data_IF_628555332894
#
_entry.id   IF_628555332894
#
_cell.length_a   1.000
_cell.length_b   1.000
_cell.length_c   1.000
_cell.angle_alpha   90.00
_cell.angle_beta   90.00
_cell.angle_gamma   90.00
#
_symmetry.space_group_name_H-M   'P 1'
#
loop_
_entity.id
_entity.type
_entity.pdbx_description
1 polymer ?
#
# COMPACT_ATOMS: atom_id res chain seq x y z
N UNK A 1 21.73 9.64 19.11
CA UNK A 1 21.62 8.34 19.52
C UNK A 1 20.87 7.09 19.31
N UNK A 2 21.27 6.24 18.53
CA UNK A 2 20.27 5.30 18.07
C UNK A 2 20.56 4.05 18.27
N UNK A 3 19.42 2.95 18.11
CA UNK A 3 19.82 1.57 18.62
C UNK A 3 20.34 0.76 17.26
N UNK A 4 21.48 0.57 16.92
CA UNK A 4 21.64 -0.74 15.77
C UNK A 4 21.90 -2.14 16.14
N UNK A 5 21.07 -3.28 15.40
CA UNK A 5 21.22 -3.73 15.56
C UNK A 5 22.81 -4.80 14.65
N UNK A 6 23.36 -5.09 15.09
CA UNK A 6 24.81 -5.75 14.49
C UNK A 6 24.01 -7.13 14.19
N UNK A 7 24.34 -8.34 13.26
CA UNK A 7 24.09 -9.31 12.66
C UNK A 7 25.09 -10.11 12.18
N UNK A 8 25.95 -11.27 12.48
CA UNK A 8 26.90 -11.37 11.77
C UNK A 8 27.71 -12.60 12.97
N UNK A 9 28.35 -14.00 12.02
CA UNK A 9 28.62 -14.95 13.00
C UNK A 9 29.84 -14.96 13.48
N UNK A 10 31.04 -14.09 12.47
CA UNK A 10 32.18 -13.63 12.98
C UNK A 10 32.45 -12.90 14.34
N UNK A 11 32.47 -13.09 15.07
CA UNK A 11 33.04 -11.92 16.53
C UNK A 11 33.78 -11.04 16.33
N UNK A 12 34.89 -10.98 15.71
CA UNK A 12 35.44 -9.80 15.12
C UNK A 12 35.00 -9.12 14.68
N UNK A 13 34.31 -9.45 13.66
CA UNK A 13 33.50 -8.62 13.07
C UNK A 13 32.16 -7.15 13.78
N UNK A 14 31.31 -8.77 15.03
CA UNK A 14 30.73 -7.84 15.61
C UNK A 14 31.54 -7.07 16.25
N UNK A 15 32.59 -7.47 17.02
CA UNK A 15 33.12 -6.51 17.74
C UNK A 15 33.95 -5.06 18.01
N UNK A 16 34.37 -5.42 16.32
CA UNK A 16 34.89 -4.16 15.66
C UNK A 16 33.68 -3.44 15.22
N UNK A 17 32.60 -3.42 14.99
CA UNK A 17 31.59 -3.23 14.25
C UNK A 17 30.69 -2.05 15.18
N UNK A 18 30.71 -3.20 16.30
CA UNK A 18 30.17 -2.46 17.90
C UNK A 18 31.14 -1.56 18.05
N UNK A 19 32.14 -1.78 18.22
CA UNK A 19 33.46 -0.61 18.81
C UNK A 19 32.97 1.02 18.17
N UNK A 20 33.18 0.56 17.24
CA UNK A 20 32.97 2.26 15.67
C UNK A 20 31.78 2.58 15.84
N UNK A 21 30.64 1.94 15.73
CA UNK A 21 29.36 2.75 16.26
C UNK A 21 29.11 2.98 17.71
N UNK A 22 30.07 2.51 18.91
CA UNK A 22 29.52 3.16 20.05
C UNK A 22 30.24 4.51 20.15
N UNK A 23 31.51 4.67 19.71
CA UNK A 23 31.97 5.65 19.38
C UNK A 23 31.53 6.98 18.85
N UNK A 24 30.43 6.67 17.72
CA UNK A 24 29.87 7.69 16.82
C UNK A 24 28.36 8.34 17.88
N UNK A 25 28.24 7.17 18.93
CA UNK A 25 27.06 7.66 20.23
C UNK A 25 26.28 6.78 19.99
N UNK A 26 26.05 5.37 19.11
CA UNK A 26 25.06 4.56 18.84
C UNK A 26 24.99 3.57 20.05
N UNK A 27 24.18 3.10 20.22
CA UNK A 27 23.86 1.47 21.42
C UNK A 27 23.76 0.34 20.18
N UNK A 28 24.64 -0.14 20.61
CA UNK A 28 24.54 -1.60 19.87
C UNK A 28 24.07 -2.40 20.09
N UNK A 29 23.35 -3.07 19.32
CA UNK A 29 23.25 -4.53 20.11
C UNK A 29 23.71 -5.75 19.04
N UNK A 30 24.07 -6.97 19.46
CA UNK A 30 24.60 -8.12 18.90
C UNK A 30 23.85 -9.02 18.84
N UNK A 31 23.97 -9.78 17.31
CA UNK A 31 23.54 -11.28 17.13
C UNK A 31 24.39 -12.05 16.82
N UNK A 32 24.63 -13.04 16.80
CA UNK A 32 25.54 -13.88 16.27
C UNK A 32 24.63 -14.90 15.35
N UNK A 33 23.52 -14.97 15.18
CA UNK A 33 22.53 -15.84 14.50
C UNK A 33 21.48 -15.18 13.67
N UNK A 34 20.97 -15.95 13.18
CA UNK A 34 19.65 -15.12 12.80
C UNK A 34 18.50 -15.61 13.67
N UNK A 35 18.90 -16.53 13.89
CA UNK A 35 18.01 -17.35 15.74
C UNK A 35 17.98 -15.87 16.51
N UNK A 36 19.24 -15.86 16.72
CA UNK A 36 19.13 -14.72 18.13
C UNK A 36 18.72 -13.18 17.54
N UNK A 37 18.62 -12.88 16.37
CA UNK A 37 18.25 -11.69 15.46
C UNK A 37 17.11 -11.48 15.78
N UNK A 38 16.27 -13.28 15.57
CA UNK A 38 14.77 -12.87 15.46
C UNK A 38 14.19 -12.07 17.03
N UNK A 39 15.23 -13.06 18.04
CA UNK A 39 15.04 -12.61 19.39
C UNK A 39 14.73 -11.46 19.64
N UNK A 40 15.91 -10.82 19.93
CA UNK A 40 16.43 -9.58 19.52
C UNK A 40 14.88 -8.58 18.79
N UNK A 41 14.84 -8.66 17.70
CA UNK A 41 13.92 -8.59 16.77
C UNK A 41 12.21 -8.35 17.38
N UNK A 42 11.88 -9.14 18.18
CA UNK A 42 10.64 -9.69 18.96
C UNK A 42 10.99 -8.81 19.73
N UNK A 43 11.93 -8.31 20.81
CA UNK A 43 11.71 -7.81 21.94
C UNK A 43 12.06 -6.23 21.67
N UNK A 44 12.76 -5.64 20.43
CA UNK A 44 13.03 -4.23 20.72
C UNK A 44 13.02 -4.03 19.06
N UNK A 45 12.86 -2.71 18.70
CA UNK A 45 12.66 -2.39 16.94
C UNK A 45 14.51 -1.52 17.58
N UNK A 46 15.13 -1.81 16.55
CA UNK A 46 16.69 -1.41 16.30
C UNK A 46 16.52 -0.28 15.38
N UNK A 47 16.57 1.23 15.73
CA UNK A 47 16.88 2.13 14.55
C UNK A 47 17.69 1.58 13.06
N UNK A 48 18.58 0.68 13.05
CA UNK A 48 19.34 0.54 12.36
C UNK A 48 19.55 -1.09 12.12
N UNK A 49 19.38 -1.64 11.23
CA UNK A 49 20.11 -3.26 11.41
C UNK A 49 20.86 -3.56 10.36
N UNK A 50 22.57 -4.07 10.68
CA UNK A 50 23.68 -4.31 9.74
C UNK A 50 23.22 -6.13 10.07
N UNK A 51 23.06 -6.54 8.61
CA UNK A 51 22.55 -8.36 8.63
C UNK A 51 23.46 -8.34 7.88
N UNK A 52 24.24 -9.86 8.16
CA UNK A 52 25.22 -10.40 7.10
C UNK A 52 24.23 -11.18 6.38
N UNK A 53 24.68 -11.65 5.28
CA UNK A 53 24.34 -12.54 4.29
C UNK A 53 24.37 -13.91 4.92
N UNK A 54 25.95 -14.49 4.86
CA UNK A 54 26.63 -15.41 5.05
C UNK A 54 26.41 -15.77 6.63
N UNK A 55 25.57 -16.66 7.36
CA UNK A 55 25.26 -16.92 8.48
C UNK A 55 25.03 -18.80 8.62
N UNK A 56 25.42 -19.55 9.66
CA UNK A 56 25.22 -21.23 9.66
C UNK A 56 24.00 -21.72 10.06
N UNK A 57 23.25 -20.87 10.85
CA UNK A 57 21.92 -21.09 10.87
C UNK A 57 20.61 -20.68 9.92
N UNK A 58 20.53 -19.38 9.52
CA UNK A 58 19.93 -18.91 8.36
C UNK A 58 20.42 -18.18 7.58
N UNK A 59 20.35 -18.13 6.35
CA UNK A 59 20.82 -16.90 5.62
C UNK A 59 20.18 -15.79 5.71
N UNK A 60 21.14 -14.59 5.82
CA UNK A 60 20.38 -13.31 6.03
C UNK A 60 19.28 -12.45 5.08
N UNK A 61 19.38 -13.20 3.23
CA UNK A 61 18.42 -13.00 2.90
C UNK A 61 16.79 -13.78 2.93
N UNK A 62 17.36 -14.84 3.76
CA UNK A 62 15.81 -15.55 4.03
C UNK A 62 15.27 -14.66 5.31
N UNK A 63 16.83 -14.62 6.30
CA UNK A 63 15.85 -13.67 6.97
C UNK A 63 15.31 -12.40 7.34
N UNK A 64 15.69 -11.53 6.05
CA UNK A 64 15.52 -10.56 5.33
C UNK A 64 14.02 -10.34 4.76
N UNK A 65 13.59 -12.00 4.19
CA UNK A 65 12.63 -11.98 3.56
C UNK A 65 11.57 -12.30 4.52
N UNK A 66 11.43 -13.23 5.64
CA UNK A 66 10.86 -13.45 6.56
C UNK A 66 10.26 -12.44 7.77
N UNK A 67 11.10 -11.56 7.70
CA UNK A 67 11.06 -9.78 8.32
C UNK A 67 9.94 -9.02 7.40
N UNK A 68 10.10 -9.04 5.77
CA UNK A 68 9.14 -8.59 4.89
C UNK A 68 8.46 -9.35 4.95
N UNK A 69 7.97 -10.60 4.99
CA UNK A 69 6.25 -11.28 5.20
C UNK A 69 5.74 -11.11 6.36
N UNK A 70 6.31 -11.06 7.38
CA UNK A 70 6.47 -10.79 8.70
C UNK A 70 5.58 -9.69 9.12
N UNK A 71 6.22 -8.51 8.17
CA UNK A 71 5.91 -7.07 8.61
C UNK A 71 6.92 -6.39 9.69
N UNK A 72 7.68 -7.47 10.07
CA UNK A 72 8.78 -6.70 10.96
C UNK A 72 10.20 -5.87 9.96
N UNK A 73 10.08 -5.67 8.91
CA UNK A 73 11.00 -4.86 8.33
C UNK A 73 10.27 -3.47 8.37
N UNK A 74 10.37 -3.00 9.29
CA UNK A 74 10.14 -1.62 9.76
C UNK A 74 11.08 -0.90 9.93
N UNK A 75 12.58 -1.08 9.88
CA UNK A 75 13.65 -0.04 10.26
C UNK A 75 14.70 -0.57 8.49
N UNK A 76 15.47 0.52 8.45
CA UNK A 76 16.57 0.30 7.37
C UNK A 76 17.07 -1.02 7.56
N UNK A 77 17.71 -2.14 6.95
CA UNK A 77 18.91 -2.88 7.11
C UNK A 77 19.58 -2.89 5.42
N UNK A 78 20.42 -2.85 6.64
CA UNK A 78 22.14 -2.68 5.53
C UNK A 78 22.22 -4.00 5.09
N UNK A 79 22.61 -4.69 4.44
CA UNK A 79 23.38 -6.08 3.97
C UNK A 79 24.65 -6.17 3.70
N UNK A 80 25.39 -6.88 4.25
CA UNK A 80 26.48 -7.33 4.51
C UNK A 80 27.30 -8.84 4.01
N UNK A 81 28.18 -8.45 2.92
CA UNK A 81 28.92 -10.02 2.90
C UNK A 81 30.55 -9.61 2.39
N UNK A 82 30.74 -10.91 2.36
CA UNK A 82 32.33 -11.07 2.20
C UNK A 82 32.48 -11.42 0.49
N UNK A 83 31.27 -12.15 -0.06
CA UNK A 83 31.31 -13.10 -1.55
C UNK A 83 30.14 -12.21 -2.04
N UNK A 84 29.97 -11.12 -1.64
CA UNK A 84 28.06 -10.31 -2.39
C UNK A 84 28.38 -10.53 -3.78
N UNK A 85 27.80 -11.31 -4.75
CA UNK A 85 27.44 -11.08 -6.13
C UNK A 85 26.14 -10.28 -6.78
N UNK A 86 26.60 -9.80 -7.58
CA UNK A 86 25.97 -7.99 -8.08
C UNK A 86 24.63 -8.78 -7.94
N UNK A 87 23.86 -10.10 -7.91
CA UNK A 87 22.53 -10.61 -8.07
C UNK A 87 22.04 -11.03 -6.75
N UNK A 88 23.00 -10.85 -5.60
CA UNK A 88 22.48 -11.04 -4.30
C UNK A 88 22.24 -9.35 -3.79
N UNK A 89 22.88 -8.58 -4.08
CA UNK A 89 23.22 -7.37 -3.78
C UNK A 89 21.28 -6.85 -4.33
N UNK A 90 21.10 -7.19 -5.76
CA UNK A 90 19.83 -6.84 -6.27
C UNK A 90 18.98 -7.47 -5.66
N UNK A 91 18.91 -8.61 -5.11
CA UNK A 91 17.66 -9.89 -4.61
C UNK A 91 17.73 -8.86 -3.32
N UNK A 92 18.78 -8.90 -2.00
CA UNK A 92 18.39 -8.04 -0.63
C UNK A 92 17.76 -6.87 -1.32
N UNK A 93 17.96 -5.95 -2.05
CA UNK A 93 17.30 -4.53 -2.22
C UNK A 93 15.72 -4.73 -2.52
N UNK A 94 15.56 -5.88 -3.17
CA UNK A 94 14.36 -6.19 -4.14
C UNK A 94 13.60 -6.67 -2.64
N UNK A 95 13.88 -7.23 -1.72
CA UNK A 95 12.93 -7.52 -0.86
C UNK A 95 12.49 -6.45 0.31
N UNK A 96 13.96 -5.25 0.49
CA UNK A 96 13.77 -4.21 1.22
C UNK A 96 14.85 -3.60 1.78
N UNK A 97 15.77 -4.27 1.71
CA UNK A 97 17.01 -4.01 1.97
C UNK A 97 17.45 -2.22 1.05
N UNK A 98 18.25 -1.47 2.15
CA UNK A 98 18.41 -0.14 2.47
C UNK A 98 19.39 0.03 1.43
N UNK A 99 20.38 -0.81 1.45
CA UNK A 99 22.12 -0.77 1.19
C UNK A 99 22.43 -1.71 1.12
N UNK A 100 23.88 -1.91 0.71
CA UNK A 100 24.92 -2.80 0.64
C UNK A 100 26.27 -3.10 1.06
N UNK A 101 26.94 -3.59 2.10
CA UNK A 101 28.80 -2.97 2.34
C UNK A 101 29.23 -4.30 1.86
N UNK A 102 30.28 -4.60 1.32
CA UNK A 102 31.08 -5.39 0.79
C UNK A 102 32.45 -5.27 2.09
N UNK A 103 32.60 -6.71 2.28
CA UNK A 103 33.46 -7.00 3.25
C UNK A 103 34.73 -7.27 2.34
N UNK A 104 35.76 -6.79 2.78
CA UNK A 104 36.54 -5.55 4.63
C UNK A 104 35.78 -4.67 4.25
N UNK A 105 34.65 -4.38 5.39
CA UNK A 105 34.30 -3.03 5.57
C UNK A 105 34.98 -1.66 5.46
N UNK A 106 34.85 -0.61 4.60
CA UNK A 106 35.85 0.58 4.77
C UNK A 106 35.21 1.53 5.96
N UNK A 107 35.43 1.61 6.65
CA UNK A 107 35.07 2.85 8.04
C UNK A 107 34.53 4.24 7.15
N UNK A 108 35.14 4.95 6.65
CA UNK A 108 34.30 5.87 5.87
C UNK A 108 32.82 5.61 5.36
N UNK A 109 32.97 4.06 4.23
CA UNK A 109 31.78 3.64 3.80
C UNK A 109 30.36 3.41 4.92
N UNK A 110 30.87 2.57 5.82
CA UNK A 110 30.03 2.49 7.16
C UNK A 110 29.25 3.18 7.91
N UNK A 111 30.22 4.53 7.81
CA UNK A 111 29.98 5.77 8.41
C UNK A 111 28.92 6.58 7.66
N UNK A 112 29.27 6.99 6.56
CA UNK A 112 28.35 7.17 5.76
C UNK A 112 27.14 6.51 5.12
N UNK A 113 27.02 5.62 5.00
CA UNK A 113 25.96 4.30 5.32
C UNK A 113 24.91 4.55 6.32
N UNK A 114 25.57 3.92 7.27
CA UNK A 114 24.90 3.92 8.49
C UNK A 114 24.47 5.85 8.91
N UNK A 115 24.89 6.83 8.69
CA UNK A 115 24.28 8.27 8.63
C UNK A 115 23.07 8.68 8.05
N UNK A 116 23.52 8.34 6.82
CA UNK A 116 22.39 8.09 5.69
C UNK A 116 21.11 7.35 6.22
N UNK A 117 21.10 6.19 6.15
CA UNK A 117 20.06 5.36 7.37
C UNK A 117 19.66 5.79 8.13
N UNK A 118 20.29 6.60 9.36
CA UNK A 118 19.66 7.14 10.09
C UNK A 118 18.84 8.33 9.90
N UNK A 119 19.28 9.04 9.03
CA UNK A 119 18.92 11.02 8.51
C UNK A 119 17.59 10.66 7.18
N UNK A 120 17.35 9.23 6.69
CA UNK A 120 16.64 8.87 5.51
C UNK A 120 15.24 9.39 6.27
N UNK A 121 14.82 10.45 5.72
CA UNK A 121 13.39 10.28 5.77
C UNK A 121 11.70 8.87 5.70
N UNK A 122 12.69 8.24 4.95
CA UNK A 122 12.46 6.59 5.00
C UNK A 122 12.66 5.94 6.43
N UNK A 123 13.60 6.19 6.85
CA UNK A 123 13.90 5.54 8.04
C UNK A 123 12.91 6.41 9.69
N UNK A 124 12.34 7.26 8.95
CA UNK A 124 11.04 7.49 10.11
C UNK A 124 9.86 7.62 9.37
N UNK A 125 9.85 7.38 8.24
CA UNK A 125 8.42 6.83 7.32
C UNK A 125 7.75 5.63 7.94
N UNK A 126 6.14 6.42 8.14
CA UNK A 126 5.74 4.28 8.74
C UNK A 126 5.80 3.75 7.67
N UNK A 127 5.51 2.19 8.39
CA UNK A 127 6.10 1.34 7.50
C UNK A 127 5.35 1.18 6.31
N UNK A 128 6.17 1.37 5.06
CA UNK A 128 5.39 1.15 3.69
C UNK A 128 4.97 -0.22 3.12
N UNK A 129 3.72 -0.13 3.13
CA UNK A 129 3.26 -1.39 2.27
C UNK A 129 4.33 -1.62 1.24
N UNK A 130 5.16 -2.78 1.53
CA UNK A 130 5.76 -3.35 0.69
C UNK A 130 5.40 -4.12 -0.64
N UNK A 131 5.09 -4.15 -1.99
CA UNK A 131 4.50 -4.78 -2.87
C UNK A 131 4.95 -6.19 -2.77
N UNK A 132 5.97 -6.65 -2.13
CA UNK A 132 6.07 -8.09 -1.97
C UNK A 132 5.19 -8.57 -1.34
N UNK A 133 4.40 -7.85 -0.11
CA UNK A 133 3.38 -8.23 1.03
C UNK A 133 2.17 -8.76 0.11
N UNK A 134 2.08 -7.62 -0.42
CA UNK A 134 0.86 -7.56 -1.14
C UNK A 134 0.44 -8.98 -1.84
N UNK A 135 -0.39 -9.54 -1.60
CA UNK A 135 -1.11 -10.98 -1.71
C UNK A 135 -0.44 -11.65 -2.46
N UNK A 136 -1.43 -12.77 -2.04
CA UNK A 136 -0.97 -14.01 -3.55
C UNK A 136 -1.81 -14.31 -4.62
N UNK A 137 -3.06 -13.71 -4.14
CA UNK A 137 -4.18 -13.87 -4.99
C UNK A 137 -3.58 -14.06 -6.81
N UNK A 138 -4.33 -14.64 -7.62
CA UNK A 138 -4.17 -15.01 -9.11
C UNK A 138 -4.27 -13.37 -9.98
N UNK A 139 -5.08 -12.73 -9.20
CA UNK A 139 -5.40 -11.30 -9.85
C UNK A 139 -3.87 -10.50 -9.93
N UNK A 140 -3.37 -10.47 -8.42
CA UNK A 140 -1.80 -9.56 -8.23
C UNK A 140 -0.96 -10.27 -8.84
N UNK A 141 -0.68 -11.62 -8.98
CA UNK A 141 0.42 -12.50 -9.54
C UNK A 141 0.50 -11.98 -11.01
N UNK A 142 -0.33 -11.92 -11.47
CA UNK A 142 -0.58 -12.03 -13.17
C UNK A 142 -0.73 -9.77 -13.35
N UNK A 143 -0.30 -9.27 -12.44
CA UNK A 143 -0.04 -7.73 -12.19
C UNK A 143 1.29 -7.47 -12.56
N UNK A 144 1.93 -8.48 -11.27
CA UNK A 144 2.93 -8.45 -10.77
C UNK A 144 3.96 -9.18 -12.13
N UNK A 145 3.07 -10.24 -12.60
CA UNK A 145 4.12 -10.91 -13.74
C UNK A 145 4.00 -9.83 -15.37
N UNK A 146 3.41 -9.08 -15.38
CA UNK A 146 3.53 -8.19 -16.07
C UNK A 146 4.15 -6.89 -16.02
N UNK A 147 3.88 -6.59 -14.78
CA UNK A 147 5.55 -5.36 -14.49
C UNK A 147 6.62 -5.46 -14.21
N UNK A 148 6.67 -6.91 -13.95
CA UNK A 148 7.86 -7.68 -14.12
C UNK A 148 8.40 -7.26 -16.16
N UNK A 149 7.47 -7.98 -16.91
CA UNK A 149 7.33 -8.18 -18.20
C UNK A 149 8.11 -6.39 -18.81
N UNK A 150 6.90 -5.48 -18.40
CA UNK A 150 7.25 -4.46 -18.37
C UNK A 150 8.02 -3.04 -18.06
N UNK A 151 9.11 -3.56 -17.04
CA UNK A 151 10.53 -3.47 -16.24
C UNK A 151 11.37 -2.97 -17.31
N UNK A 152 12.12 -3.90 -18.07
CA UNK A 152 12.62 -4.14 -19.36
C UNK A 152 12.47 -2.97 -20.44
N UNK A 153 11.67 -2.41 -20.65
CA UNK A 153 10.53 -1.37 -21.30
C UNK A 153 11.37 -0.28 -20.89
N UNK A 154 11.93 0.72 -21.88
CA UNK A 154 11.85 2.59 -21.25
C UNK A 154 10.77 2.81 -21.73
N UNK A 155 9.90 2.15 -21.99
CA UNK A 155 8.77 3.06 -22.76
C UNK A 155 7.66 3.78 -21.53
N UNK A 156 6.82 5.41 -21.51
CA UNK A 156 6.30 5.39 -20.77
C UNK A 156 5.10 4.34 -20.44
N UNK A 157 4.47 4.75 -19.13
CA UNK A 157 3.38 3.74 -18.81
C UNK A 157 2.40 3.95 -17.75
N UNK A 158 1.10 4.28 -18.40
CA UNK A 158 -0.16 4.57 -17.60
C UNK A 158 -0.38 3.64 -16.95
N UNK A 159 -0.39 3.63 -15.61
CA UNK A 159 -0.99 2.35 -14.69
C UNK A 159 -2.62 3.37 -14.79
N UNK A 160 -3.64 2.40 -14.94
CA UNK A 160 -5.29 2.55 -14.85
C UNK A 160 -5.75 1.69 -14.08
N UNK A 161 -6.60 2.37 -12.70
CA UNK A 161 -7.31 2.02 -11.70
C UNK A 161 -8.32 2.45 -11.28
N UNK A 162 -9.07 2.10 -10.44
CA UNK A 162 -10.23 3.29 -9.53
C UNK A 162 -9.02 3.86 -8.22
N UNK A 163 -9.80 4.60 -8.19
CA UNK A 163 -8.90 5.91 -6.88
C UNK A 163 -8.83 5.20 -5.75
N UNK A 164 -7.79 5.21 -4.94
CA UNK A 164 -7.23 4.85 -3.64
C UNK A 164 -6.33 3.78 -3.94
N UNK A 165 -5.81 3.18 -5.29
CA UNK A 165 -5.19 1.85 -5.66
C UNK A 165 -3.88 1.80 -4.71
N UNK A 166 -3.14 2.56 -4.33
CA UNK A 166 -1.82 3.43 -4.11
C UNK A 166 -0.84 3.00 -5.04
N UNK A 167 -1.32 3.67 -6.37
CA UNK A 167 -0.30 3.40 -7.56
C UNK A 167 0.95 3.14 -7.48
N UNK A 168 1.61 3.81 -6.87
CA UNK A 168 2.81 4.19 -6.30
C UNK A 168 3.70 3.07 -5.49
N UNK A 169 2.73 1.82 -5.03
CA UNK A 169 3.47 0.66 -4.70
C UNK A 169 3.72 0.01 -6.11
N UNK A 170 2.89 -0.18 -7.24
CA UNK A 170 3.20 -1.09 -8.18
C UNK A 170 4.07 -0.15 -9.13
N UNK A 171 4.38 0.69 -9.49
CA UNK A 171 5.06 2.05 -10.10
C UNK A 171 6.50 1.49 -9.37
N UNK A 172 6.98 1.59 -8.35
CA UNK A 172 7.68 1.40 -7.49
C UNK A 172 8.71 -0.26 -8.00
N UNK A 173 7.86 -1.28 -8.32
CA UNK A 173 8.13 -2.71 -8.83
C UNK A 173 9.28 -2.30 -10.08
N UNK A 174 8.84 -1.34 -10.86
CA UNK A 174 9.46 -1.05 -12.12
C UNK A 174 10.62 -0.41 -11.64
N UNK A 175 11.05 0.04 -10.62
CA UNK A 175 12.20 0.59 -10.32
C UNK A 175 13.13 -0.70 -10.28
N UNK A 176 14.66 -0.23 -10.67
CA UNK A 176 16.14 -0.77 -9.83
C UNK A 176 16.15 -0.54 -8.43
N UNK A 177 16.42 -1.92 -7.98
CA UNK A 177 16.72 -1.69 -6.53
C UNK A 177 17.31 -0.37 -6.08
N UNK A 178 18.03 0.63 -6.33
CA UNK A 178 18.86 1.84 -5.82
C UNK A 178 18.31 3.08 -6.77
N UNK A 179 17.52 2.72 -7.67
CA UNK A 179 17.31 3.48 -8.49
C UNK A 179 16.19 4.86 -8.14
N UNK A 180 16.22 6.00 -8.67
CA UNK A 180 15.95 6.97 -7.68
C UNK A 180 14.63 6.73 -8.16
N UNK A 181 13.48 7.11 -7.47
CA UNK A 181 12.09 7.33 -7.44
C UNK A 181 11.42 8.10 -7.18
N UNK A 182 10.59 9.06 -8.08
CA UNK A 182 10.58 10.62 -7.46
C UNK A 182 8.89 10.98 -8.22
N UNK A 183 8.12 10.94 -6.91
CA UNK A 183 6.74 10.76 -7.04
C UNK A 183 5.91 12.35 -6.31
N UNK A 184 5.15 12.66 -7.46
CA UNK A 184 3.90 13.75 -7.15
C UNK A 184 3.77 14.79 -8.14
N UNK A 185 2.94 15.61 -8.14
CA UNK A 185 3.05 16.26 -9.03
C UNK A 185 3.28 17.90 -8.50
N UNK A 186 3.84 18.10 -7.68
CA UNK A 186 4.78 18.99 -6.78
C UNK A 186 6.37 18.86 -7.85
N UNK A 187 6.42 17.58 -8.01
CA UNK A 187 7.46 17.90 -9.18
C UNK A 187 7.71 18.75 -10.57
N UNK A 188 6.59 18.82 -11.06
CA UNK A 188 6.29 19.83 -12.06
C UNK A 188 6.48 21.13 -11.90
N UNK A 189 6.96 21.57 -10.53
CA UNK A 189 6.91 23.11 -10.19
C UNK A 189 8.24 23.27 -10.52
N UNK A 190 9.26 22.02 -10.52
CA UNK A 190 10.65 22.09 -10.78
C UNK A 190 11.09 21.88 -12.25
N UNK A 191 12.16 23.06 -12.78
CA UNK A 191 12.84 22.31 -14.21
C UNK A 191 12.87 21.40 -15.15
N UNK A 192 12.26 21.14 -16.04
CA UNK A 192 11.89 19.53 -16.39
C UNK A 192 13.03 18.71 -16.79
N UNK A 193 14.31 19.46 -17.20
CA UNK A 193 16.16 19.51 -17.15
C UNK A 193 16.61 19.26 -15.91
N UNK A 194 16.32 19.84 -14.72
CA UNK A 194 16.94 19.42 -13.18
C UNK A 194 16.18 17.82 -12.63
N UNK A 195 14.65 17.70 -13.10
CA UNK A 195 13.94 16.32 -12.51
C UNK A 195 14.56 15.72 -13.34
N UNK A 196 14.63 15.54 -14.86
CA UNK A 196 15.62 14.40 -15.59
C UNK A 196 16.85 14.03 -15.16
N UNK A 197 17.36 15.35 -14.35
CA UNK A 197 18.95 14.53 -14.22
C UNK A 197 19.02 13.90 -12.47
N UNK A 198 17.88 14.35 -11.76
CA UNK A 198 17.75 13.77 -10.59
C UNK A 198 16.66 12.43 -10.43
N UNK A 199 16.35 12.05 -11.43
CA UNK A 199 15.61 10.96 -12.43
C UNK A 199 16.21 9.82 -12.97
N UNK A 200 17.67 10.35 -13.44
CA UNK A 200 18.57 9.58 -13.82
C UNK A 200 18.82 8.21 -13.52
N UNK A 201 18.22 7.12 -14.84
CA UNK A 201 18.26 5.51 -14.25
C UNK A 201 17.14 5.24 -13.36
N UNK A 202 16.43 5.96 -13.12
CA UNK A 202 14.98 5.58 -12.43
C UNK A 202 13.36 5.80 -13.08
N UNK A 203 12.93 6.36 -11.73
CA UNK A 203 11.22 6.63 -12.43
C UNK A 203 10.82 8.12 -11.87
N UNK A 204 10.17 8.86 -13.01
CA UNK A 204 9.46 9.79 -12.85
C UNK A 204 8.31 9.25 -12.46
N UNK A 205 7.17 9.33 -11.04
CA UNK A 205 5.83 9.05 -10.79
C UNK A 205 4.96 10.20 -11.18
N UNK A 206 4.01 10.42 -12.38
CA UNK A 206 2.43 11.27 -11.79
C UNK A 206 1.64 10.42 -10.69
N UNK A 207 1.16 10.93 -9.47
CA UNK A 207 -0.36 10.06 -9.05
C UNK A 207 -1.34 10.39 -9.63
N UNK A 208 -1.92 11.51 -10.43
CA UNK A 208 -2.90 11.94 -10.84
C UNK A 208 -2.78 13.05 -11.93
N UNK A 209 -3.18 12.58 -13.11
CA UNK A 209 -2.92 13.00 -14.61
C UNK A 209 -4.24 14.04 -14.24
N UNK A 210 -5.03 14.55 -13.53
CA UNK A 210 -6.31 15.22 -13.23
C UNK A 210 -6.20 16.66 -12.80
N UNK A 211 -4.72 16.48 -12.07
CA UNK A 211 -4.46 17.45 -11.58
C UNK A 211 -3.38 18.63 -12.29
N UNK A 212 -3.34 17.96 -13.75
CA UNK A 212 -2.34 18.68 -14.82
C UNK A 212 -2.87 20.04 -15.23
N UNK A 213 -2.47 20.75 -14.88
CA UNK A 213 -2.82 22.18 -15.69
C UNK A 213 -1.86 22.48 -17.00
N UNK A 214 -2.08 23.43 -18.17
CA UNK A 214 -1.58 23.58 -19.15
C UNK A 214 -0.27 23.58 -18.94
N UNK A 215 -0.02 24.06 -18.30
CA UNK A 215 1.95 24.01 -17.88
C UNK A 215 2.36 22.89 -17.53
N UNK A 216 1.95 22.68 -16.87
CA UNK A 216 2.31 20.93 -16.15
C UNK A 216 2.30 19.99 -17.42
N UNK A 217 0.92 19.97 -18.52
CA UNK A 217 1.00 19.17 -19.28
C UNK A 217 2.54 19.47 -20.12
N UNK A 218 2.96 20.68 -20.48
CA UNK A 218 3.95 20.80 -21.54
C UNK A 218 5.47 20.21 -20.51
N UNK A 219 5.31 20.80 -19.43
CA UNK A 219 6.35 19.69 -18.83
C UNK A 219 6.77 18.56 -19.11
N UNK A 220 5.58 17.63 -18.83
CA UNK A 220 5.01 16.43 -18.89
C UNK A 220 5.95 16.13 -20.29
N UNK A 221 5.41 16.80 -21.51
CA UNK A 221 5.28 16.66 -23.06
C UNK A 221 7.28 16.55 -23.08
N UNK A 222 7.96 17.74 -22.51
CA UNK A 222 9.12 17.88 -22.29
C UNK A 222 9.66 16.59 -21.70
N UNK A 223 9.50 15.67 -20.64
CA UNK A 223 9.83 14.80 -19.99
C UNK A 223 9.77 13.95 -21.13
N UNK A 224 8.84 13.24 -21.46
CA UNK A 224 8.51 12.15 -22.41
C UNK A 224 9.27 12.36 -23.62
N UNK A 225 10.13 13.29 -24.58
CA UNK A 225 10.81 13.82 -25.35
C UNK A 225 12.10 13.17 -24.57
N UNK A 226 12.68 13.14 -23.75
CA UNK A 226 13.89 13.08 -23.18
C UNK A 226 14.10 12.25 -22.17
N UNK A 227 13.38 11.52 -21.67
CA UNK A 227 13.61 10.29 -20.32
C UNK A 227 14.58 9.56 -20.71
N UNK A 228 14.22 9.18 -22.26
CA UNK A 228 14.96 8.03 -22.78
C UNK A 228 16.81 8.49 -22.43
N UNK A 229 16.90 9.92 -22.72
CA UNK A 229 18.12 9.91 -22.89
C UNK A 229 19.20 10.08 -21.56
N UNK A 230 17.84 10.05 -20.54
CA UNK A 230 18.46 10.33 -19.27
C UNK A 230 18.73 9.18 -18.60
N UNK A 231 18.16 8.19 -19.15
CA UNK A 231 17.67 6.43 -18.73
C UNK A 231 16.23 6.85 -17.71
N UNK A 232 15.68 7.64 -17.34
CA UNK A 232 14.73 7.60 -16.80
C UNK A 232 13.20 7.22 -17.17
N UNK A 233 12.05 6.50 -16.58
CA UNK A 233 11.03 6.45 -16.80
C UNK A 233 9.89 6.87 -16.23
N UNK A 234 8.74 7.56 -16.97
CA UNK A 234 7.74 7.84 -16.81
C UNK A 234 6.77 6.63 -16.75
N UNK A 235 6.27 7.40 -15.40
CA UNK A 235 5.08 6.20 -14.70
C UNK A 235 3.74 7.30 -14.42
N UNK A 236 2.55 7.22 -15.07
CA UNK A 236 1.53 7.99 -14.59
C UNK A 236 0.29 6.82 -14.30
N UNK A 237 -0.55 7.51 -13.35
CA UNK A 237 -1.52 7.20 -13.17
C UNK A 237 -3.25 7.76 -13.32
N UNK A 238 -4.00 7.67 -13.34
CA UNK A 238 -5.39 7.84 -13.97
C UNK A 238 -6.25 7.12 -13.92
N UNK A 239 -7.19 7.74 -12.37
CA UNK A 239 -8.64 6.80 -12.36
C UNK A 239 -9.63 6.91 -13.42
N UNK A 240 -9.64 7.67 -14.69
CA UNK A 240 -10.32 8.23 -15.52
C UNK A 240 -9.84 7.78 -16.85
N UNK A 241 -10.58 7.63 -18.25
CA UNK A 241 -10.27 7.37 -19.11
C UNK A 241 -9.34 8.86 -20.00
N UNK A 242 -8.84 8.62 -20.42
CA UNK A 242 -8.09 9.21 -21.52
C UNK A 242 -8.94 10.59 -22.12
N UNK A 243 -10.72 9.93 -22.96
CA UNK A 243 -11.55 10.44 -23.50
C UNK A 243 -12.39 11.73 -21.67
N UNK A 244 -12.51 11.05 -20.97
CA UNK A 244 -12.88 11.48 -20.00
C UNK A 244 -12.02 12.80 -19.61
N UNK A 245 -10.91 12.52 -19.39
CA UNK A 245 -9.95 13.67 -19.05
C UNK A 245 -9.85 14.32 -20.23
N UNK A 246 -9.97 14.63 -21.18
CA UNK A 246 -9.61 15.15 -22.38
C UNK A 246 -11.16 16.33 -22.30
N UNK A 247 -11.89 15.72 -21.98
CA UNK A 247 -13.60 16.45 -21.89
C UNK A 247 -13.68 17.45 -20.53
N UNK A 248 -13.63 16.70 -19.37
CA UNK A 248 -13.33 17.28 -18.18
C UNK A 248 -12.39 17.91 -17.47
N UNK A 249 -10.90 17.61 -18.05
CA UNK A 249 -10.24 18.45 -17.34
C UNK A 249 -9.31 19.13 -17.98
N UNK A 250 -9.17 19.32 -19.79
CA UNK A 250 -8.56 20.08 -20.65
C UNK A 250 -7.70 19.28 -20.92
N UNK A 251 -7.05 17.95 -21.02
CA UNK A 251 -6.47 17.09 -21.09
C UNK A 251 -6.16 17.06 -22.51
N UNK A 252 -4.50 17.60 -22.78
CA UNK A 252 -4.40 17.74 -23.92
C UNK A 252 -4.47 15.40 -24.81
N UNK A 253 -5.29 15.65 -25.86
CA UNK A 253 -5.72 14.29 -26.55
C UNK A 253 -4.48 14.28 -27.00
N UNK A 254 -3.29 14.96 -27.38
CA UNK A 254 -2.16 13.64 -28.42
C UNK A 254 -1.04 13.32 -27.20
N UNK A 255 -0.61 14.42 -26.01
CA UNK A 255 -0.11 13.69 -25.02
C UNK A 255 -0.67 12.83 -24.04
N UNK A 256 -2.32 12.53 -23.94
CA UNK A 256 -2.87 11.54 -23.70
C UNK A 256 -2.95 9.78 -24.51
N UNK A 257 -3.02 10.26 -25.90
CA UNK A 257 -2.11 9.06 -26.59
C UNK A 257 -0.90 8.75 -26.76
N UNK A 258 0.00 9.45 -26.34
CA UNK A 258 1.67 9.32 -26.33
C UNK A 258 1.67 8.12 -24.56
N UNK A 259 1.03 9.11 -23.59
CA UNK A 259 0.98 8.40 -22.94
C UNK A 259 0.02 6.92 -22.00
N UNK A 260 -0.71 6.48 -23.66
CA UNK A 260 -1.39 5.33 -23.08
C UNK A 260 -0.44 4.42 -24.71
N UNK A 261 0.45 4.63 -24.81
CA UNK A 261 0.99 3.23 -25.42
C UNK A 261 0.88 2.36 -24.82
N UNK A 262 1.36 2.47 -23.66
CA UNK A 262 2.02 1.42 -22.72
C UNK A 262 0.49 1.28 -21.44
N UNK A 263 -0.44 0.80 -21.14
CA UNK A 263 -1.50 0.58 -20.32
C UNK A 263 -1.37 -0.55 -19.34
N UNK A 264 -1.37 -0.63 -18.16
CA UNK A 264 -1.68 -1.49 -17.53
C UNK A 264 -2.71 -1.16 -16.79
N UNK A 265 -3.98 -1.98 -16.45
CA UNK A 265 -5.04 -2.12 -15.83
C UNK A 265 -4.60 -2.09 -14.07
N UNK A 266 -4.71 -2.16 -12.73
CA UNK A 266 -4.76 -2.24 -11.59
C UNK A 266 -5.79 -2.91 -11.18
N UNK A 267 -5.87 -4.28 -10.62
CA UNK A 267 -7.59 -4.65 -10.32
C UNK A 267 -7.84 -3.87 -8.82
N UNK A 268 -9.09 -3.74 -8.58
CA UNK A 268 -9.28 -3.21 -7.74
C UNK A 268 -9.35 -4.14 -6.57
N UNK A 269 -9.54 -3.54 -5.09
CA UNK A 269 -9.45 -4.42 -3.61
C UNK A 269 -10.29 -5.66 -3.75
N UNK A 270 -11.67 -5.40 -4.74
CA UNK A 270 -12.38 -6.37 -4.36
C UNK A 270 -12.46 -7.63 -5.53
N UNK A 271 -10.88 -7.21 -6.38
CA UNK A 271 -10.54 -8.16 -7.40
C UNK A 271 -9.64 -9.16 -6.66
N UNK A 272 -9.28 -8.81 -5.75
CA UNK A 272 -8.30 -9.54 -4.77
C UNK A 272 -8.46 -9.56 -3.26
N UNK A 273 -9.84 -9.78 -2.72
CA UNK A 273 -10.57 -9.80 -1.74
C UNK A 273 -9.69 -10.81 -0.43
N UNK A 274 -9.29 -12.32 -1.32
CA UNK A 274 -8.90 -12.86 -0.27
C UNK A 274 -7.14 -12.29 0.32
N UNK A 275 -6.65 -11.12 -0.01
CA UNK A 275 -5.52 -10.71 0.05
C UNK A 275 -6.14 -9.62 1.34
N UNK A 276 -7.03 -9.44 1.76
CA UNK A 276 -7.14 -8.51 2.29
C UNK A 276 -7.24 -8.98 4.19
N UNK A 277 -7.64 -10.09 3.98
CA UNK A 277 -7.03 -10.41 5.54
C UNK A 277 -5.18 -10.41 6.28
N UNK A 278 -4.60 -10.41 4.78
CA UNK A 278 -3.10 -10.31 5.14
C UNK A 278 -2.41 -9.09 5.20
N UNK A 279 -3.06 -7.99 4.21
CA UNK A 279 -3.09 -6.95 3.79
C UNK A 279 -3.60 -6.11 5.89
N UNK A 280 -4.46 -6.39 6.11
CA UNK A 280 -4.67 -5.32 7.34
C UNK A 280 -3.89 -6.36 8.73
N UNK A 281 -3.86 -7.03 8.45
CA UNK A 281 -2.87 -7.89 9.73
C UNK A 281 -1.80 -7.56 9.55
N UNK A 282 -0.92 -7.27 8.53
CA UNK A 282 0.19 -6.53 8.21
C UNK A 282 0.38 -4.63 8.59
N UNK A 283 -0.89 -3.70 7.92
CA UNK A 283 -0.71 -2.60 8.20
C UNK A 283 -1.37 -2.70 9.61
N UNK A 284 -1.97 -3.52 10.64
CA UNK A 284 -2.14 -3.69 12.20
C UNK A 284 -0.65 -3.98 12.67
N UNK A 285 -0.19 -4.39 12.28
CA UNK A 285 1.29 -5.17 13.20
C UNK A 285 2.61 -4.24 12.67
N UNK A 286 2.59 -3.31 11.88
CA UNK A 286 3.42 -1.92 11.23
C UNK A 286 3.19 -0.83 12.12
N UNK A 287 1.54 -0.92 12.33
CA UNK A 287 1.29 0.70 13.29
C UNK A 287 1.86 0.03 15.04
N UNK A 288 1.54 -1.24 15.19
CA UNK A 288 2.34 -1.50 16.35
C UNK A 288 3.75 -1.40 16.88
N UNK A 289 4.17 -1.87 15.69
CA UNK A 289 5.56 -2.09 15.69
C UNK A 289 6.30 -0.07 15.35
N UNK A 290 5.42 0.02 15.02
CA UNK A 290 5.89 1.47 14.76
C UNK A 290 5.67 2.69 15.88
N UNK A 291 5.00 2.02 17.25
CA UNK A 291 4.47 2.61 18.29
C UNK A 291 3.45 3.42 17.69
N UNK A 292 2.42 3.50 16.57
CA UNK A 292 1.46 4.09 16.58
C UNK A 292 0.63 3.87 16.66
N UNK A 293 0.43 2.17 17.48
CA UNK A 293 -1.13 2.14 18.54
C UNK A 293 -0.60 1.08 19.71
N UNK A 294 -1.56 0.76 20.18
CA UNK A 294 -1.01 0.21 21.74
C UNK A 294 -1.11 -1.76 20.61
N UNK A 295 -0.18 -2.72 21.46
CA UNK A 295 -0.29 -4.35 20.76
C UNK A 295 -1.67 -4.78 20.49
N UNK A 296 -1.85 -4.69 19.38
CA UNK A 296 -3.16 -5.52 18.63
C UNK A 296 -3.21 -6.41 17.90
N UNK A 297 -4.33 -7.59 18.12
CA UNK A 297 -4.41 -8.19 16.69
C UNK A 297 -5.42 -8.26 16.47
N UNK A 298 -5.92 -8.87 15.34
CA UNK A 298 -7.12 -8.89 14.46
C UNK A 298 -8.13 -10.11 14.69
N UNK A 299 -9.14 -10.39 15.26
CA UNK A 299 -9.58 -11.74 15.57
C UNK A 299 -10.00 -12.28 13.83
N UNK A 300 -10.27 -13.62 14.03
CA UNK A 300 -10.36 -14.39 13.08
C UNK A 300 -12.14 -13.72 12.30
N UNK A 301 -12.71 -13.50 12.84
CA UNK A 301 -14.10 -13.27 12.75
C UNK A 301 -14.16 -11.18 11.91
N UNK A 302 -13.20 -10.86 12.42
CA UNK A 302 -13.32 -9.81 11.82
C UNK A 302 -12.13 -9.41 10.80
N UNK A 303 -11.50 -10.44 10.10
CA UNK A 303 -10.58 -10.28 9.33
C UNK A 303 -11.54 -10.79 8.20
N UNK A 304 -12.21 -11.93 8.41
CA UNK A 304 -13.62 -12.79 7.40
C UNK A 304 -14.64 -11.21 7.04
N UNK A 305 -15.09 -10.36 8.35
CA UNK A 305 -15.81 -8.98 8.01
C UNK A 305 -15.12 -8.43 7.00
N UNK A 306 -14.07 -7.91 7.02
CA UNK A 306 -12.72 -7.23 5.82
C UNK A 306 -12.96 -7.93 5.19
N UNK A 307 -12.85 -9.15 4.81
CA UNK A 307 -12.37 -9.72 3.31
C UNK A 307 -13.95 -9.71 2.82
N UNK A 308 -15.06 -9.38 3.15
CA UNK A 308 -16.36 -9.18 2.85
C UNK A 308 -16.94 -8.24 2.21
N UNK A 309 -15.81 -6.93 2.25
CA UNK A 309 -16.42 -5.84 2.17
C UNK A 309 -16.13 -5.43 0.73
N UNK A 310 -16.90 -4.34 0.26
CA UNK A 310 -16.42 -4.32 -1.08
C UNK A 310 -15.66 -3.48 -1.20
N UNK A 311 -14.63 -2.33 -0.50
CA UNK A 311 -13.65 -1.33 -0.27
C UNK A 311 -13.92 -0.63 -1.56
N UNK A 312 -14.94 0.23 -1.80
CA UNK A 312 -14.89 1.43 -2.80
C UNK A 312 -14.33 2.69 -2.72
N UNK A 313 -13.29 2.67 -2.01
CA UNK A 313 -12.14 3.67 -1.72
C UNK A 313 -10.77 2.66 -1.52
N UNK A 314 -10.80 1.34 -2.04
CA UNK A 314 -9.46 0.36 -1.93
C UNK A 314 -8.85 0.28 -0.87
N UNK A 315 -7.31 0.42 -1.32
CA UNK A 315 -6.26 0.09 -0.33
C UNK A 315 -6.38 1.64 0.66
N UNK A 316 -6.50 2.34 0.15
CA UNK A 316 -6.66 3.90 0.85
C UNK A 316 -7.73 3.60 2.18
N UNK A 317 -8.59 3.11 1.64
CA UNK A 317 -9.71 3.16 2.30
C UNK A 317 -9.31 1.93 3.43
N UNK A 318 -9.09 1.03 3.06
CA UNK A 318 -8.25 -0.14 4.09
C UNK A 318 -7.05 0.03 5.07
N UNK A 319 -6.47 1.31 4.44
CA UNK A 319 -5.47 1.36 5.41
C UNK A 319 -6.22 2.65 7.05
N UNK A 320 -7.08 3.39 6.33
CA UNK A 320 -7.60 4.02 7.23
C UNK A 320 -8.65 3.39 8.20
N UNK A 321 -9.19 2.63 7.46
CA UNK A 321 -10.55 1.54 8.11
C UNK A 321 -9.32 0.59 9.30
N UNK A 322 -7.73 0.13 8.87
CA UNK A 322 -7.39 -0.50 10.12
C UNK A 322 -6.94 0.06 11.01
N UNK A 323 -6.51 1.55 10.49
CA UNK A 323 -6.04 2.56 11.85
C UNK A 323 -7.16 3.14 12.91
N UNK A 324 -8.65 3.57 12.13
CA UNK A 324 -9.43 3.38 13.13
C UNK A 324 -9.95 2.29 14.59
N UNK A 325 -9.73 1.23 13.78
CA UNK A 325 -9.40 -0.08 14.37
C UNK A 325 -8.03 -0.14 15.27
N UNK A 326 -7.38 0.36 14.84
CA UNK A 326 -6.48 0.25 15.55
C UNK A 326 -6.16 1.35 16.75
N UNK A 327 -6.31 2.09 16.75
CA UNK A 327 -7.03 3.49 17.56
C UNK A 327 -8.39 3.24 18.87
N UNK A 328 -9.19 2.34 17.87
CA UNK A 328 -10.79 2.62 18.60
C UNK A 328 -11.06 1.69 19.22
N UNK A 329 -10.40 0.72 18.82
CA UNK A 329 -10.75 -0.71 19.95
C UNK A 329 -10.02 -0.71 21.21
N UNK A 330 -11.16 -1.19 22.48
CA UNK A 330 -10.84 -1.20 23.54
C UNK A 330 -9.48 -2.31 23.93
N UNK A 331 -10.03 -3.28 23.25
CA UNK A 331 -9.25 -4.85 23.83
C UNK A 331 -7.88 -4.51 23.21
N UNK A 332 -6.99 -5.83 23.29
CA UNK A 332 -6.02 -6.07 22.55
C UNK A 332 -6.24 -6.80 21.36
N UNK A 333 -7.52 -7.61 21.68
CA UNK A 333 -7.80 -7.99 19.91
C UNK A 333 -9.06 -7.28 19.60
N UNK A 334 -8.57 -7.03 18.78
CA UNK A 334 -10.01 -6.32 17.53
C UNK A 334 -11.38 -7.13 17.24
N UNK A 335 -12.50 -7.06 18.01
CA UNK A 335 -13.41 -8.37 17.28
C UNK A 335 -14.48 -7.89 16.25
N UNK A 336 -15.21 -8.70 15.77
CA UNK A 336 -16.16 -8.79 15.02
C UNK A 336 -17.00 -6.98 14.63
N UNK A 337 -17.82 -6.68 16.17
CA UNK A 337 -18.64 -5.47 16.59
C UNK A 337 -17.55 -4.35 16.05
N UNK A 338 -16.14 -4.13 16.27
CA UNK A 338 -15.62 -3.05 16.33
C UNK A 338 -15.28 -3.00 14.53
N UNK A 339 -15.25 -3.74 13.78
CA UNK A 339 -15.11 -3.72 12.52
C UNK A 339 -16.52 -3.16 12.13
N UNK A 340 -17.76 -3.65 12.41
CA UNK A 340 -19.00 -3.47 11.43
C UNK A 340 -19.48 -1.97 12.42
N UNK A 341 -19.06 -1.83 13.43
CA UNK A 341 -19.14 -0.20 13.74
C UNK A 341 -18.15 0.83 13.04
N UNK A 342 -17.08 0.56 13.05
CA UNK A 342 -16.14 1.27 11.81
C UNK A 342 -16.39 1.37 10.47
N UNK A 343 -16.86 0.24 9.97
CA UNK A 343 -17.60 0.27 8.37
C UNK A 343 -18.78 1.08 8.66
N UNK A 344 -19.79 0.83 9.47
CA UNK A 344 -21.18 1.44 9.73
C UNK A 344 -20.88 3.50 9.66
N UNK A 345 -19.99 3.20 10.50
CA UNK A 345 -20.04 4.68 10.39
C UNK A 345 -19.19 5.38 9.77
N UNK A 346 -18.43 4.37 8.53
CA UNK A 346 -18.19 5.22 7.05
C UNK A 346 -19.06 4.72 6.04
N UNK A 347 -19.99 4.21 5.77
CA UNK A 347 -21.16 3.66 4.92
C UNK A 347 -21.89 5.63 5.10
N UNK A 348 -21.47 6.01 4.20
CA UNK A 348 -22.38 7.11 3.94
C UNK A 348 -23.90 7.35 3.78
N UNK A 349 -24.89 7.55 4.80
CA UNK A 349 -26.46 7.34 4.86
C UNK A 349 -26.89 8.17 3.30
N UNK A 350 -27.08 7.32 2.53
CA UNK A 350 -28.04 7.63 1.37
C UNK A 350 -27.17 7.32 -0.09
N UNK A 351 -25.38 7.41 -0.09
CA UNK A 351 -24.86 7.20 -1.16
C UNK A 351 -25.38 5.58 -1.96
N UNK A 352 -26.07 5.71 -3.18
CA UNK A 352 -26.27 4.74 -3.87
C UNK A 352 -25.17 3.97 -4.57
N UNK A 353 -25.10 2.39 -4.14
CA UNK A 353 -23.94 1.83 -4.49
C UNK A 353 -23.73 2.25 -5.94
N UNK A 354 -22.36 3.01 -6.35
CA UNK A 354 -22.30 3.19 -8.01
C UNK A 354 -22.20 1.79 -9.00
N UNK A 355 -22.51 0.63 -8.11
CA UNK A 355 -22.65 -0.82 -8.94
C UNK A 355 -24.06 -1.16 -9.05
N UNK A 356 -25.01 0.24 -8.44
CA UNK A 356 -26.70 0.19 -9.28
C UNK A 356 -26.69 0.98 -10.59
N UNK A 357 -25.41 1.93 -10.77
CA UNK A 357 -25.97 2.57 -12.04
C UNK A 357 -25.47 2.14 -13.25
N UNK A 358 -24.46 1.08 -13.45
CA UNK A 358 -24.52 0.25 -14.32
C UNK A 358 -25.31 -1.35 -14.55
N UNK A 359 -26.51 -1.35 -13.86
CA UNK A 359 -26.85 -2.31 -14.08
C UNK A 359 -28.49 -1.63 -14.77
N UNK A 360 -28.64 -2.92 -15.47
CA UNK A 360 -30.10 -2.72 -16.42
C UNK A 360 -31.13 -2.15 -15.25
N UNK A 361 -32.32 -0.63 -15.94
CA UNK A 361 -32.99 -0.05 -15.25
C UNK A 361 -34.15 -0.50 -14.38
N UNK A 362 -34.22 -1.67 -14.51
CA UNK A 362 -35.49 -2.89 -13.78
C UNK A 362 -34.49 -3.38 -12.94
N UNK A 363 -33.20 -3.88 -12.90
CA UNK A 363 -32.45 -4.11 -11.97
C UNK A 363 -31.98 -3.23 -10.80
N UNK A 364 -31.81 -2.16 -11.21
CA UNK A 364 -30.98 -1.32 -10.62
C UNK A 364 -31.89 -0.69 -9.68
N UNK A 365 -33.57 -0.76 -10.29
CA UNK A 365 -34.78 -0.11 -9.10
C UNK A 365 -35.23 -1.22 -8.37
N UNK A 366 -35.24 -1.94 -8.72
CA UNK A 366 -35.71 -3.07 -7.46
C UNK A 366 -34.87 -3.51 -6.46
N UNK A 367 -33.03 -3.20 -6.47
CA UNK A 367 -31.68 -2.88 -6.03
C UNK A 367 -32.08 -1.63 -5.09
N UNK A 368 -32.44 -0.79 -5.42
CA UNK A 368 -32.58 0.29 -4.66
C UNK A 368 -34.16 0.63 -3.92
N UNK A 369 -35.11 -0.34 -4.15
CA UNK A 369 -36.24 -0.23 -3.40
C UNK A 369 -36.02 -1.46 -2.13
N UNK A 370 -35.21 -2.25 -2.61
CA UNK A 370 -35.08 -3.05 -1.62
C UNK A 370 -34.01 -2.15 -0.09
N UNK A 371 -33.10 -1.43 -0.44
CA UNK A 371 -32.52 -1.06 0.61
C UNK A 371 -33.11 0.44 0.72
N UNK A 372 -33.83 0.61 -0.20
CA UNK A 372 -34.95 1.85 0.97
C UNK A 372 -35.80 1.82 1.67
N UNK A 373 -36.22 0.55 1.27
CA UNK A 373 -37.79 -0.36 2.08
C UNK A 373 -36.97 -1.11 3.65
N UNK A 374 -36.10 -1.96 3.12
CA UNK A 374 -35.17 -2.23 4.58
C UNK A 374 -34.37 -0.97 5.27
N UNK A 375 -33.87 -0.33 5.29
CA UNK A 375 -33.55 0.83 5.81
C UNK A 375 -34.62 1.66 6.36
N UNK A 376 -35.76 1.89 5.65
CA UNK A 376 -37.16 2.01 6.66
C UNK A 376 -37.58 1.51 7.62
N UNK A 377 -37.95 0.02 6.99
CA UNK A 377 -37.99 -0.90 8.16
C UNK A 377 -37.41 -1.35 9.85
N UNK A 378 -35.65 -0.85 9.26
CA UNK A 378 -35.13 -0.44 10.46
C UNK A 378 -35.30 0.52 11.65
N UNK A 379 -35.28 1.80 10.73
CA UNK A 379 -35.17 2.84 11.36
C UNK A 379 -36.45 3.19 12.14
N UNK A 380 -37.68 2.69 11.68
CA UNK A 380 -39.04 2.74 12.05
C UNK A 380 -39.15 1.61 13.09
N UNK A 381 -38.27 0.77 13.23
CA UNK A 381 -38.42 -0.43 14.12
C UNK A 381 -39.48 -1.36 13.74
N UNK A 382 -40.03 -1.97 12.39
CA UNK A 382 -40.74 -2.65 12.05
C UNK A 382 -42.25 -1.96 11.71
N UNK A 383 -42.66 -1.15 12.44
CA UNK A 383 -43.85 -0.25 12.34
C UNK A 383 -44.15 0.03 10.67
N UNK A 384 -45.12 -0.50 10.29
CA UNK A 384 -45.69 -0.63 8.87
C UNK A 384 -46.34 0.81 9.04
N UNK A 385 -46.86 1.50 9.89
CA UNK A 385 -47.75 2.82 9.85
C UNK A 385 -47.03 3.65 9.66
N UNK A 386 -45.67 3.58 9.93
CA UNK A 386 -44.69 4.72 9.91
C UNK A 386 -43.98 4.57 8.51
N UNK A 387 -43.84 3.40 8.24
CA UNK A 387 -43.23 3.36 6.68
C UNK A 387 -43.78 3.36 6.08
N UNK A 388 -44.99 3.44 6.09
CA UNK A 388 -46.43 3.81 4.86
C UNK A 388 -46.12 5.51 5.01
N UNK A 389 -46.24 5.81 6.13
CA UNK A 389 -46.65 7.48 6.11
C UNK A 389 -44.75 8.13 5.88
N UNK A 390 -43.88 7.53 6.08
CA UNK A 390 -42.64 8.11 5.43
C UNK A 390 -42.35 7.65 3.88
N UNK A 391 -42.82 6.34 3.40
CA UNK A 391 -42.64 6.08 1.99
C UNK A 391 -43.49 6.68 1.05
N UNK A 392 -44.40 7.41 1.74
CA UNK A 392 -45.70 8.37 0.92
C UNK A 392 -46.55 7.29 -0.25
N UNK A 393 -46.74 6.13 0.85
CA UNK A 393 -47.08 4.37 -0.01
C UNK A 393 -48.23 4.85 0.44
N UNK A 394 -49.90 3.82 0.48
CA UNK A 394 -50.93 3.59 0.78
C UNK A 394 -50.43 1.84 1.72
N UNK A 395 -50.65 1.89 2.60
CA UNK A 395 -50.59 0.61 3.11
C UNK A 395 -50.51 -0.44 2.37
N UNK A 396 -51.96 -0.86 1.85
CA UNK A 396 -51.84 -1.91 1.06
C UNK A 396 -50.81 -2.35 0.13
N UNK A 397 -50.34 -1.28 -0.56
CA UNK A 397 -49.81 -1.21 -1.61
C UNK A 397 -47.98 -1.13 -1.20
N UNK A 398 -48.16 -0.76 -0.01
CA UNK A 398 -46.61 -0.85 0.89
C UNK A 398 -46.38 -2.16 1.53
N UNK A 399 -47.33 -3.32 1.48
CA UNK A 399 -47.43 -4.79 1.80
C UNK A 399 -47.48 -5.60 0.34
N UNK A 400 -47.75 -5.12 -0.43
CA UNK A 400 -47.65 -5.61 -1.73
C UNK A 400 -46.32 -5.84 -2.33
N UNK A 401 -45.76 -4.65 -2.29
CA UNK A 401 -44.62 -4.45 -2.47
C UNK A 401 -43.59 -5.01 -1.96
N UNK A 402 -43.28 -4.79 -0.53
CA UNK A 402 -42.67 -5.78 0.52
C UNK A 402 -42.16 -7.20 -0.17
N UNK A 403 -43.38 -7.56 0.10
CA UNK A 403 -43.71 -8.92 -0.30
C UNK A 403 -42.50 -9.43 -2.05
N UNK A 404 -43.37 -8.44 -2.80
CA UNK A 404 -42.59 -8.42 -4.18
C UNK A 404 -40.91 -8.31 -4.10
N UNK A 405 -40.61 -7.43 -3.06
CA UNK A 405 -38.74 -7.64 -2.81
C UNK A 405 -38.37 -8.58 -1.79
N UNK A 406 -39.84 -9.89 -1.47
CA UNK A 406 -38.94 -10.98 -0.51
C UNK A 406 -38.74 -10.27 0.78
N UNK A 407 -39.36 -9.05 1.15
CA UNK A 407 -38.60 -8.23 2.34
C UNK A 407 -39.39 -8.87 3.67
N UNK A 408 -39.18 -9.11 4.94
CA UNK A 408 -40.26 -9.42 6.44
C UNK A 408 -41.25 -8.59 6.19
N UNK A 409 -42.47 -8.89 6.53
CA UNK A 409 -43.93 -8.21 6.80
C UNK A 409 -43.87 -8.30 8.09
N UNK A 410 -43.69 -7.43 8.67
CA UNK A 410 -43.97 -7.54 10.15
C UNK A 410 -45.35 -7.86 10.64
N UNK A 411 -45.61 -8.91 10.91
CA UNK A 411 -46.50 -9.31 11.74
C UNK A 411 -47.46 -8.31 12.43
N UNK A 412 -48.80 -8.33 11.93
CA UNK A 412 -49.85 -7.56 12.27
C UNK A 412 -50.07 -7.41 13.77
N UNK A 413 -49.33 -6.35 14.65
CA UNK A 413 -50.29 -6.13 15.54
C UNK A 413 -51.89 -5.97 15.84
N UNK A 414 -52.32 -6.66 16.29
CA UNK A 414 -54.15 -6.88 16.58
C UNK A 414 -53.92 -5.98 17.76
#
# INVERSE_FOLDING_TARGET
>A
MAQILVVDDEIGIRELLSEILADEGHQVMLAESAGEARRVRERSRPDLVLLDIWMPDTDGITLLKEWAASGQLTMPVVMMSGHGTIETAVEATRIGALDFLEKPIALQRLLATVKRALRSPEAAAAPRLALAALGRSPALADVKKRLAQLAQSAAPLLLRGERGMRPELFARLLAAPAAPFLAGAELLAEPPSELLAKAAGGILFLPDLTRLGRAEQRGVEFLLVRAEKHKARLVCFSALDMRTLAEKHEFDPDLGARLSELTLRLPPLREFAEDVPDLASLMLAQMVESRACPPRRLAIAALNALRHHAWPGNLVELESVVKDLALGSLGEEVQLEDVERVLAARATPGALPEVLLDRPYREAREAFERVYFEHLLSREHGSMSRVADRSGLERTHLYRKLKALGLPVGRREE
#
